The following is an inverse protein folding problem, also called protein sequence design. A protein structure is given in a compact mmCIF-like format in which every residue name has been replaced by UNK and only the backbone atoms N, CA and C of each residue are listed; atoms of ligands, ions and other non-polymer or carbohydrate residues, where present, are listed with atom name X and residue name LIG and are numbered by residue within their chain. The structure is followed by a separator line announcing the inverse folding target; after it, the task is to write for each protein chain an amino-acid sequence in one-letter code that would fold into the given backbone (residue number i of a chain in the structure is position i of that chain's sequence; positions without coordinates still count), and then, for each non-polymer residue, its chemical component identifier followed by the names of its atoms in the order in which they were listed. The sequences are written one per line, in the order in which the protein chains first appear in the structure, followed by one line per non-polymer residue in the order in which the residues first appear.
data_IF_961962110870
#
_entry.id   IF_961962110870
#
_cell.length_a   1.000
_cell.length_b   1.000
_cell.length_c   1.000
_cell.angle_alpha   90.00
_cell.angle_beta   90.00
_cell.angle_gamma   90.00
#
_symmetry.space_group_name_H-M   'P 1'
#
loop_
_entity.id
_entity.type
_entity.pdbx_description
1 polymer ?
#
# COMPACT_ATOMS: atom_id res chain seq x y z
N UNK A 1 -12.83 -0.61 10.72
CA UNK A 1 -11.74 -0.15 9.95
C UNK A 1 -11.71 -0.63 8.76
N UNK A 2 -11.80 -1.89 8.61
CA UNK A 2 -11.34 -2.06 7.44
C UNK A 2 -12.48 -1.45 5.92
N UNK A 3 -13.84 -1.34 6.74
CA UNK A 3 -14.72 -0.82 5.73
C UNK A 3 -14.71 1.24 5.58
N UNK A 4 -13.32 1.58 6.60
CA UNK A 4 -13.14 3.25 6.20
C UNK A 4 -12.21 3.10 5.18
N UNK A 5 -11.02 2.27 5.19
CA UNK A 5 -9.93 1.73 4.40
C UNK A 5 -10.31 1.87 2.96
N UNK A 6 -11.31 0.67 2.70
CA UNK A 6 -12.14 0.58 1.62
C UNK A 6 -12.82 1.85 0.67
N UNK A 7 -13.29 2.26 1.82
CA UNK A 7 -14.00 3.99 1.60
C UNK A 7 -13.36 5.07 1.17
N UNK A 8 -11.96 5.07 1.75
CA UNK A 8 -10.67 6.29 1.07
C UNK A 8 -10.25 5.10 -0.02
N UNK A 9 -10.12 4.11 -0.22
CA UNK A 9 -9.47 3.48 -1.64
C UNK A 9 -10.23 3.81 -2.71
N UNK A 10 -12.20 3.37 -2.64
CA UNK A 10 -13.20 4.07 -3.09
C UNK A 10 -12.90 5.33 -3.75
N UNK A 11 -12.69 6.58 -2.59
CA UNK A 11 -12.47 8.23 -2.92
C UNK A 11 -11.60 8.70 -3.27
N UNK A 12 -10.40 7.87 -2.94
CA UNK A 12 -9.16 8.48 -3.65
C UNK A 12 -9.43 7.82 -5.09
N UNK A 13 -9.78 6.78 -5.24
CA UNK A 13 -9.99 6.43 -6.67
C UNK A 13 -8.31 5.35 -6.89
N UNK A 14 -8.13 4.94 -5.55
CA UNK A 14 -6.59 3.77 -5.70
C UNK A 14 -6.68 2.69 -7.12
N UNK A 15 -8.03 2.02 -7.17
CA UNK A 15 -8.10 1.28 -8.35
C UNK A 15 -7.60 1.91 -9.78
N UNK A 16 -8.17 3.19 -9.82
CA UNK A 16 -7.90 3.79 -11.39
C UNK A 16 -6.49 3.79 -12.16
N UNK A 17 -5.92 2.49 -11.90
CA UNK A 17 -4.41 2.68 -11.93
C UNK A 17 -4.47 1.52 -13.68
N UNK A 18 -3.31 1.58 -14.45
CA UNK A 18 -3.78 0.78 -16.07
C UNK A 18 -3.64 -0.84 -15.43
N UNK A 19 -2.73 -1.07 -14.48
CA UNK A 19 -2.47 -2.53 -14.26
C UNK A 19 -3.44 -2.99 -13.20
N UNK A 20 -4.40 -2.07 -12.10
CA UNK A 20 -5.11 -2.52 -11.15
C UNK A 20 -3.88 -2.88 -10.00
N UNK A 21 -3.11 -2.18 -10.11
CA UNK A 21 -1.66 -2.54 -9.25
C UNK A 21 -1.77 -1.13 -8.18
N UNK A 22 -3.01 -0.60 -7.89
CA UNK A 22 -2.56 0.58 -6.59
C UNK A 22 -2.79 -0.16 -5.16
N UNK A 23 -2.04 0.21 -4.47
CA UNK A 23 -2.29 0.16 -2.48
C UNK A 23 -2.29 1.38 -1.75
N UNK A 24 -3.26 1.45 -1.05
CA UNK A 24 -3.23 1.66 0.06
C UNK A 24 -2.76 1.46 1.31
N UNK A 25 -1.33 2.46 1.93
CA UNK A 25 -1.63 1.69 3.29
C UNK A 25 -2.30 2.75 4.27
N UNK A 26 -3.46 2.54 5.08
CA UNK A 26 -3.92 3.48 6.03
C UNK A 26 -3.64 3.16 7.60
N UNK A 27 -3.30 4.07 8.31
CA UNK A 27 -2.26 4.01 9.45
C UNK A 27 -3.49 4.87 10.21
N UNK A 28 -3.81 4.56 11.50
CA UNK A 28 -4.69 5.32 12.64
C UNK A 28 -3.35 5.11 13.74
N UNK A 29 -3.36 6.03 13.74
CA UNK A 29 -1.85 6.44 14.96
C UNK A 29 -2.33 6.31 16.21
N UNK A 30 -3.59 7.11 16.59
CA UNK A 30 -4.30 7.35 17.51
C UNK A 30 -4.68 5.72 18.08
N UNK A 31 -4.95 4.91 17.43
CA UNK A 31 -5.27 3.51 17.68
C UNK A 31 -3.71 2.34 17.51
N UNK A 32 -3.16 2.99 16.72
CA UNK A 32 -1.66 2.11 16.58
C UNK A 32 -2.47 1.03 15.63
N UNK A 33 -3.06 1.36 14.67
CA UNK A 33 -3.96 0.26 13.86
C UNK A 33 -3.07 0.70 12.51
N UNK A 34 -3.47 -0.63 11.77
CA UNK A 34 -2.78 -0.95 10.35
C UNK A 34 -3.65 -1.55 9.33
N UNK A 35 -4.05 -0.53 8.52
CA UNK A 35 -5.13 -1.28 7.09
C UNK A 35 -3.92 -1.83 5.96
N UNK A 36 -3.90 -1.99 5.02
CA UNK A 36 -3.65 -2.39 3.56
C UNK A 36 -4.71 -2.90 2.98
N UNK A 37 -4.73 -2.18 1.75
CA UNK A 37 -5.32 -2.32 0.69
C UNK A 37 -4.70 -2.25 -0.68
N UNK A 38 -5.08 -3.44 -1.38
CA UNK A 38 -4.68 -3.47 -2.32
C UNK A 38 -5.84 -4.01 -3.77
N UNK A 39 -5.44 -2.97 -4.77
CA UNK A 39 -6.15 -3.57 -5.99
C UNK A 39 -5.86 -4.89 -6.59
N UNK A 40 -7.19 -5.63 -7.15
CA UNK A 40 -7.19 -6.97 -8.04
C UNK A 40 -5.66 -7.56 -8.06
N UNK A 41 -4.93 -6.60 -8.85
CA UNK A 41 -4.16 -7.08 -9.81
C UNK A 41 -3.26 -7.34 -9.19
N UNK A 42 -2.27 -6.48 -7.89
CA UNK A 42 -1.79 -7.29 -7.01
C UNK A 42 -2.34 -7.87 -6.15
N UNK A 43 -2.81 -7.81 -5.64
CA UNK A 43 -3.88 -8.47 -4.25
C UNK A 43 -3.74 -10.33 -4.93
N UNK A 44 -3.88 -10.37 -6.07
CA UNK A 44 -3.99 -11.99 -6.58
C UNK A 44 -2.80 -12.96 -6.69
N UNK A 45 -1.69 -11.56 -6.93
CA UNK A 45 -0.22 -12.35 -7.01
C UNK A 45 0.91 -12.48 -5.82
N UNK A 46 0.47 -11.81 -4.96
CA UNK A 46 1.43 -11.24 -3.63
C UNK A 46 0.49 -12.36 -2.47
N UNK A 47 1.07 -13.24 -1.82
CA UNK A 47 0.84 -14.24 -0.96
C UNK A 47 -0.12 -13.91 0.17
N UNK A 48 -1.18 -13.96 0.95
CA UNK A 48 -1.80 -13.10 1.98
C UNK A 48 -0.72 -13.27 3.43
N UNK A 49 0.13 -14.56 3.33
CA UNK A 49 1.31 -14.47 4.34
C UNK A 49 2.49 -13.10 4.20
N UNK A 50 2.80 -12.93 2.90
CA UNK A 50 3.58 -11.61 2.51
C UNK A 50 3.26 -10.34 3.11
N UNK A 51 1.52 -9.92 2.88
CA UNK A 51 0.74 -8.79 3.05
C UNK A 51 0.98 -9.04 5.06
N UNK A 52 0.59 -10.12 5.49
CA UNK A 52 0.64 -10.21 7.05
C UNK A 52 2.14 -9.86 7.62
N UNK A 53 3.01 -10.27 6.94
CA UNK A 53 4.57 -10.31 7.52
C UNK A 53 4.79 -8.54 7.57
N UNK A 54 4.19 -7.60 6.45
CA UNK A 54 4.56 -6.46 6.44
C UNK A 54 3.77 -5.36 7.28
N UNK A 55 2.23 -5.82 7.55
CA UNK A 55 1.26 -5.74 8.34
C UNK A 55 2.08 -5.70 9.98
N UNK A 56 2.66 -6.87 10.11
CA UNK A 56 3.37 -7.18 11.51
C UNK A 56 4.52 -6.72 11.63
N UNK A 57 5.39 -5.83 10.92
CA UNK A 57 6.79 -5.15 11.12
C UNK A 57 6.50 -3.57 11.04
N UNK A 58 5.58 -3.17 10.12
CA UNK A 58 4.46 -2.02 10.23
C UNK A 58 4.07 -1.69 11.90
N UNK A 59 3.41 -2.66 12.46
CA UNK A 59 2.55 -2.36 13.76
C UNK A 59 4.01 -2.68 14.98
N UNK A 60 5.19 -3.26 14.92
CA UNK A 60 5.75 -3.30 15.59
C UNK A 60 6.72 -1.95 15.47
N UNK A 61 7.14 -1.61 14.36
CA UNK A 61 7.52 -0.10 14.35
C UNK A 61 7.00 0.88 14.75
N UNK A 62 5.41 0.59 14.76
CA UNK A 62 4.38 1.91 15.45
C UNK A 62 4.32 1.49 17.12
N UNK A 63 4.86 0.35 17.72
CA UNK A 63 4.44 -0.05 18.44
C UNK A 63 5.71 0.81 19.03
N UNK A 64 7.05 0.64 18.95
CA UNK A 64 8.39 0.65 19.07
C UNK A 64 8.46 2.47 18.85
N UNK A 65 7.51 2.92 18.64
CA UNK A 65 7.71 4.24 18.62
C UNK A 65 8.42 5.16 17.21
N UNK A 66 8.70 4.39 16.42
CA UNK A 66 9.24 4.61 15.28
C UNK A 66 8.68 4.31 13.91
N UNK A 67 7.65 4.88 13.45
CA UNK A 67 6.68 4.81 12.44
C UNK A 67 7.46 4.89 10.66
N UNK A 68 8.04 5.80 10.96
CA UNK A 68 8.58 6.34 9.66
C UNK A 68 9.65 5.45 8.96
N UNK A 69 10.21 4.17 9.98
CA UNK A 69 11.06 3.25 9.27
C UNK A 69 9.87 2.06 8.80
N UNK A 70 9.08 1.95 9.90
CA UNK A 70 7.95 1.07 9.54
C UNK A 70 7.32 1.34 7.57
N UNK A 71 6.73 2.38 8.00
CA UNK A 71 6.19 3.17 6.88
C UNK A 71 7.09 2.91 5.42
N UNK A 72 8.64 2.97 5.46
CA UNK A 72 9.53 3.17 4.55
C UNK A 72 9.40 1.76 4.28
N UNK A 73 9.61 0.65 5.30
CA UNK A 73 9.96 -0.49 4.65
C UNK A 73 8.75 -1.38 4.59
N UNK A 74 7.38 -0.87 4.43
CA UNK A 74 5.84 -1.20 4.40
C UNK A 74 6.25 -0.74 2.73
N UNK A 75 6.45 0.74 2.53
CA UNK A 75 6.61 1.01 0.87
C UNK A 75 7.62 0.48 -0.06
N UNK A 76 8.73 -0.09 0.75
CA UNK A 76 9.63 -0.61 -0.15
C UNK A 76 9.28 -2.27 -0.73
N UNK A 77 8.75 -2.83 0.30
CA UNK A 77 7.94 -3.98 -0.24
C UNK A 77 6.92 -4.04 -1.17
N UNK A 78 6.15 -3.47 -0.78
CA UNK A 78 4.89 -2.82 -2.27
C UNK A 78 5.97 -2.74 -3.83
N UNK A 79 6.72 -1.81 -3.18
CA UNK A 79 7.54 -1.07 -4.42
C UNK A 79 8.51 -2.73 -5.00
N UNK A 80 8.81 -3.42 -4.57
CA UNK A 80 9.25 -4.74 -4.60
C UNK A 80 8.46 -5.70 -5.31
N UNK A 81 7.21 -5.91 -4.65
CA UNK A 81 6.51 -6.56 -5.22
C UNK A 81 5.69 -5.67 -6.67
N UNK A 82 5.45 -4.38 -6.89
CA UNK A 82 5.13 -3.97 -7.60
C UNK A 82 6.18 -4.03 -9.45
N UNK A 83 7.32 -4.01 -8.88
CA UNK A 83 8.78 -3.83 -10.15
C UNK A 83 8.69 -5.76 -10.53
N UNK A 84 8.24 -6.43 -9.51
CA UNK A 84 8.64 -7.88 -9.90
C UNK A 84 7.19 -8.24 -10.66
N UNK A 85 6.11 -7.78 -10.57
CA UNK A 85 4.99 -8.20 -10.76
C UNK A 85 3.84 -8.00 -12.08
N UNK A 86 4.85 -5.86 -12.54
CA UNK A 86 4.50 -5.02 -13.11
C UNK A 86 5.72 -4.61 -13.54
N UNK A 87 6.68 -5.12 -14.02
CA UNK A 87 7.72 -4.60 -14.79
C UNK A 87 7.54 -2.86 -15.85
N UNK A 88 7.63 -1.93 -15.63
CA UNK A 88 7.61 -1.20 -16.44
C UNK A 88 8.49 -1.37 -18.14
N UNK A 89 7.97 -1.47 -18.98
CA UNK A 89 8.55 -1.96 -20.54
C UNK A 89 8.95 -0.86 -20.73
N UNK A 90 9.85 -0.72 -21.78
CA UNK A 90 10.42 0.27 -21.83
C UNK A 90 10.08 1.04 -23.37
N UNK A 91 9.11 0.07 -23.85
CA UNK A 91 8.41 0.85 -25.20
C UNK A 91 6.66 1.60 -24.44
N UNK A 92 6.44 0.86 -22.96
CA UNK A 92 5.08 1.61 -22.43
C UNK A 92 5.49 3.19 -21.71
N UNK A 93 4.40 4.27 -21.66
CA UNK A 93 4.58 4.87 -21.03
C UNK A 93 4.75 4.62 -19.51
N UNK A 94 5.08 5.45 -18.27
CA UNK A 94 5.28 4.92 -17.07
C UNK A 94 4.48 6.09 -16.16
N UNK A 95 3.50 6.93 -16.10
CA UNK A 95 2.81 7.98 -15.98
C UNK A 95 2.89 7.50 -14.34
N UNK A 96 2.83 8.97 -13.87
CA UNK A 96 2.56 8.99 -12.27
C UNK A 96 1.11 8.80 -12.12
N UNK A 97 0.33 8.18 -11.82
CA UNK A 97 -1.11 7.70 -11.93
C UNK A 97 -1.36 7.90 -10.72
N UNK A 98 -1.20 7.94 -9.55
CA UNK A 98 -1.75 8.12 -8.15
C UNK A 98 -0.64 9.49 -7.85
N UNK A 99 -1.54 10.68 -7.10
CA UNK A 99 -0.43 11.58 -6.35
C UNK A 99 0.61 11.01 -4.78
N UNK A 100 1.53 11.84 -5.02
CA UNK A 100 2.65 11.11 -3.79
C UNK A 100 2.28 11.82 -2.60
N UNK A 101 1.06 12.34 -2.61
CA UNK A 101 1.09 13.15 -1.26
C UNK A 101 0.06 12.04 -0.06
N UNK A 102 0.83 12.60 1.28
CA UNK A 102 0.11 11.63 2.40
C UNK A 102 -1.35 12.75 2.06
N UNK A 103 -2.32 11.67 2.81
CA UNK A 103 -3.90 12.34 2.78
C UNK A 103 -4.24 12.12 4.45
N UNK A 104 -4.24 13.16 5.06
CA UNK A 104 -4.63 13.08 6.37
C UNK A 104 -5.92 13.93 6.49
N UNK A 105 -6.75 13.43 7.51
CA UNK A 105 -8.02 13.33 7.35
C UNK A 105 -8.37 13.09 9.05
#
# INVERSE_FOLDING_TARGET
MRERALAWFGRLRVWDTEDNAGVLIYLLLAERAIEIVADRGLARRVPPAEWAAVVDGLQAALCAERPEAGLAAAIDAVDRWLRYHFPSASDRPNPNELPDGVVRV
#
